data_IF_734047075693
#
_entry.id   IF_734047075693
#
_cell.length_a   1.000
_cell.length_b   1.000
_cell.length_c   1.000
_cell.angle_alpha   90.00
_cell.angle_beta   90.00
_cell.angle_gamma   90.00
#
_symmetry.space_group_name_H-M   'P 1'
#
loop_
_entity.id
_entity.type
_entity.pdbx_description
1 polymer ?
#
# COMPACT_ATOMS: atom_id res chain seq x y z
N UNK A 1 -2.42 -6.94 1.22
CA UNK A 1 -3.20 -6.04 0.30
C UNK A 1 -3.37 -4.76 0.98
N UNK A 2 -2.75 -3.33 0.35
CA UNK A 2 -2.89 -2.23 1.00
C UNK A 2 -4.45 -1.53 0.08
N UNK A 3 -5.19 -1.04 0.91
CA UNK A 3 -6.12 -0.04 1.05
C UNK A 3 -5.82 1.09 0.12
N UNK A 4 -6.39 2.11 -0.57
CA UNK A 4 -6.42 3.45 -0.82
C UNK A 4 -6.72 4.12 0.18
N UNK A 5 -7.76 4.10 1.05
CA UNK A 5 -8.34 4.38 1.95
C UNK A 5 -7.53 4.70 3.57
N UNK A 6 -6.70 3.56 3.67
CA UNK A 6 -5.72 3.43 4.64
C UNK A 6 -4.39 4.25 4.37
N UNK A 7 -4.65 4.86 3.16
CA UNK A 7 -2.94 5.98 3.14
C UNK A 7 -3.41 7.29 3.58
N UNK A 8 -3.67 7.46 4.93
CA UNK A 8 -4.04 8.84 5.43
C UNK A 8 -2.66 9.78 5.42
N UNK A 9 -1.92 9.65 5.54
CA UNK A 9 -0.41 10.19 5.52
C UNK A 9 -0.18 10.96 4.23
N UNK A 10 0.54 11.76 4.63
CA UNK A 10 1.41 12.68 3.08
C UNK A 10 2.95 11.99 2.97
N UNK A 11 3.22 11.69 4.13
CA UNK A 11 4.70 11.09 4.06
C UNK A 11 4.84 9.81 4.78
N UNK A 12 5.35 8.35 3.81
CA UNK A 12 5.97 7.19 4.58
C UNK A 12 6.87 7.00 4.53
N UNK A 13 7.60 6.61 5.83
CA UNK A 13 8.84 6.10 6.02
C UNK A 13 9.09 4.69 5.19
N UNK A 14 10.27 4.39 5.05
CA UNK A 14 10.67 2.88 4.41
C UNK A 14 10.27 1.98 5.13
N UNK A 15 10.04 1.99 6.24
CA UNK A 15 9.50 0.64 7.32
C UNK A 15 7.87 0.46 7.22
N UNK A 16 7.35 1.82 7.03
CA UNK A 16 5.90 1.79 6.59
C UNK A 16 5.81 0.93 5.36
N UNK A 17 6.45 1.54 4.21
CA UNK A 17 5.99 0.90 2.99
C UNK A 17 6.46 -0.21 2.50
N UNK A 18 7.98 -1.07 3.27
CA UNK A 18 7.72 -2.35 3.29
C UNK A 18 7.16 -2.99 3.95
N UNK A 19 6.48 -3.01 5.22
CA UNK A 19 5.07 -3.76 5.53
C UNK A 19 3.86 -3.33 4.62
N UNK A 20 3.94 -2.44 3.98
CA UNK A 20 2.74 -2.49 2.68
C UNK A 20 3.29 -3.26 1.90
N UNK A 21 4.39 -3.68 1.60
CA UNK A 21 4.16 -4.32 0.14
C UNK A 21 4.86 -5.92 0.75
N UNK A 22 5.04 -5.83 1.87
CA UNK A 22 5.55 -7.44 2.77
C UNK A 22 6.73 -7.62 2.40
N UNK A 23 7.78 -6.53 2.44
CA UNK A 23 9.16 -7.22 1.94
C UNK A 23 10.03 -6.35 3.08
N UNK A 24 11.22 -6.65 2.89
CA UNK A 24 12.08 -6.48 4.26
C UNK A 24 12.73 -4.66 3.94
N UNK A 25 12.65 -4.55 4.88
CA UNK A 25 13.40 -2.53 4.47
C UNK A 25 14.75 -2.85 3.84
N UNK A 26 15.59 -4.08 3.80
CA UNK A 26 17.30 -3.98 3.49
C UNK A 26 16.46 -4.24 1.72
N UNK A 27 15.54 -4.96 1.88
CA UNK A 27 14.95 -5.27 -0.06
C UNK A 27 15.00 -3.87 -0.47
N UNK A 28 13.85 -3.37 0.18
CA UNK A 28 13.50 -1.81 -0.28
C UNK A 28 14.56 -0.81 -0.31
N UNK A 29 15.60 -1.17 0.33
CA UNK A 29 16.71 -0.13 0.31
C UNK A 29 17.69 -0.63 -0.88
N UNK A 30 17.75 -2.03 -0.93
CA UNK A 30 18.97 -2.06 -2.51
C UNK A 30 17.81 -1.85 -3.22
N UNK A 31 16.86 -2.20 -3.68
CA UNK A 31 15.49 -1.05 -4.77
C UNK A 31 16.16 0.28 -5.09
N UNK A 32 15.81 1.00 -3.79
CA UNK A 32 16.45 2.10 -3.93
C UNK A 32 17.54 2.93 -4.77
N UNK A 33 18.52 1.79 -4.13
CA UNK A 33 20.09 2.06 -4.50
C UNK A 33 20.58 1.80 -5.66
N UNK A 34 19.32 1.20 -6.68
CA UNK A 34 19.33 0.64 -7.97
C UNK A 34 18.22 2.16 -9.03
N UNK A 35 17.12 2.58 -8.29
CA UNK A 35 16.58 3.15 -8.68
C UNK A 35 16.31 4.37 -8.35
N UNK A 36 16.64 4.86 -7.24
CA UNK A 36 16.36 6.05 -6.66
C UNK A 36 15.10 6.48 -6.37
N UNK A 37 14.34 6.26 -5.73
CA UNK A 37 12.73 6.74 -5.85
C UNK A 37 12.47 7.19 -4.45
N UNK A 38 13.72 6.93 -3.73
CA UNK A 38 13.48 7.97 -2.57
C UNK A 38 13.96 8.69 -2.41
N UNK A 39 12.47 10.09 -2.14
CA UNK A 39 13.21 11.30 -1.60
C UNK A 39 13.83 11.38 -0.08
N UNK A 40 14.90 12.38 0.15
CA UNK A 40 15.83 12.29 1.06
C UNK A 40 15.73 14.00 1.73
N UNK A 41 15.32 14.13 3.05
CA UNK A 41 15.24 15.03 4.51
C UNK A 41 16.88 15.86 4.01
N UNK A 42 16.42 17.13 3.75
CA UNK A 42 18.02 17.89 3.75
C UNK A 42 18.78 18.24 4.97
N UNK A 43 18.24 18.25 5.96
CA UNK A 43 19.07 18.25 6.99
C UNK A 43 19.56 17.30 8.01
N UNK A 44 19.07 15.90 7.48
CA UNK A 44 19.29 14.27 8.74
C UNK A 44 19.52 13.12 7.60
N UNK A 45 18.98 13.53 5.91
CA UNK A 45 19.30 12.85 5.05
C UNK A 45 18.36 11.02 5.27
N UNK A 46 17.31 11.28 6.10
CA UNK A 46 16.32 10.21 6.21
C UNK A 46 15.24 10.32 4.65
N UNK A 47 15.03 8.73 4.39
CA UNK A 47 14.58 8.50 3.40
C UNK A 47 13.41 8.55 3.52
N UNK A 48 12.27 9.27 2.78
CA UNK A 48 11.15 9.24 2.96
C UNK A 48 10.51 9.11 1.63
N UNK A 49 8.88 8.57 1.24
CA UNK A 49 8.10 8.98 0.33
C UNK A 49 7.15 9.61 0.51
N UNK A 50 6.62 10.81 -0.65
CA UNK A 50 5.04 11.42 -0.88
C UNK A 50 4.00 10.30 -1.15
N UNK A 51 2.57 10.62 -0.45
CA UNK A 51 1.93 9.75 -1.16
C UNK A 51 1.56 9.61 -2.60
N UNK A 52 2.14 10.89 -3.34
CA UNK A 52 1.28 10.84 -4.53
C UNK A 52 2.57 10.14 -5.56
N UNK A 53 3.57 9.88 -4.45
CA UNK A 53 4.96 9.05 -5.89
C UNK A 53 4.82 7.71 -5.08
N UNK A 54 3.72 7.12 -4.26
CA UNK A 54 3.62 6.05 -3.26
C UNK A 54 2.68 5.60 -3.95
N UNK A 55 1.36 5.64 -4.49
CA UNK A 55 0.31 5.10 -5.03
C UNK A 55 0.98 4.98 -6.23
N UNK A 56 1.09 5.38 -7.08
CA UNK A 56 1.44 4.82 -8.55
C UNK A 56 2.91 3.64 -8.25
N UNK A 57 3.50 3.49 -7.42
CA UNK A 57 4.70 2.49 -7.03
C UNK A 57 3.91 1.20 -6.39
N UNK A 58 2.86 1.52 -5.23
CA UNK A 58 1.85 0.08 -4.83
C UNK A 58 1.36 -0.29 -6.04
N UNK A 59 0.66 0.54 -6.72
CA UNK A 59 -0.09 0.20 -8.39
C UNK A 59 0.72 -0.63 -9.21
N UNK A 60 2.14 -0.08 -9.24
CA UNK A 60 3.02 -1.42 -10.20
C UNK A 60 3.45 -2.19 -9.30
N UNK A 61 3.70 -2.22 -8.30
CA UNK A 61 4.07 -3.66 -7.51
C UNK A 61 2.52 -4.60 -7.57
N UNK A 62 1.05 -4.01 -8.37
CA UNK A 62 0.25 -4.95 -7.70
C UNK A 62 -0.64 -5.05 -6.23
N UNK A 63 0.14 -4.56 -5.18
CA UNK A 63 -0.35 -5.04 -4.12
C UNK A 63 -1.54 -3.53 -3.37
N UNK A 64 -1.81 -2.29 -4.18
CA UNK A 64 -2.68 -1.41 -4.54
C UNK A 64 -4.32 -1.85 -4.06
N UNK A 65 -4.99 -1.97 -4.08
CA UNK A 65 -6.87 -2.12 -3.92
C UNK A 65 -7.20 -0.77 -3.96
N UNK A 66 -7.84 -0.50 -4.51
CA UNK A 66 -8.62 0.59 -4.68
C UNK A 66 -10.29 0.36 -4.68
N UNK A 67 -10.01 0.67 -3.12
CA UNK A 67 -11.72 0.45 -1.96
C UNK A 67 -12.35 1.54 -2.60
N UNK A 68 -12.22 3.01 -3.35
CA UNK A 68 -12.98 3.63 -3.61
C UNK A 68 -14.41 3.67 -3.80
N UNK A 69 -14.31 2.39 -4.70
CA UNK A 69 -15.28 1.97 -5.51
C UNK A 69 -15.83 1.26 -5.06
N UNK A 70 -15.73 0.09 -4.33
CA UNK A 70 -16.23 -1.24 -3.13
C UNK A 70 -16.98 -0.60 -2.67
N UNK A 71 -18.06 -0.32 -2.73
CA UNK A 71 -19.57 -0.13 -2.24
C UNK A 71 -20.08 -2.07 -2.50
N UNK A 72 -19.21 -2.59 -2.64
CA UNK A 72 -19.72 -4.10 -2.98
C UNK A 72 -20.93 -4.76 -1.83
N UNK A 73 -22.11 -4.64 -2.19
CA UNK A 73 -22.98 -5.15 -1.21
C UNK A 73 -22.21 -7.03 -0.88
N UNK A 74 -22.17 -7.78 -0.16
CA UNK A 74 -21.65 -8.98 -0.16
C UNK A 74 -23.25 -9.61 0.22
N UNK A 75 -23.49 -10.55 -0.68
CA UNK A 75 -24.83 -11.33 -0.44
C UNK A 75 -24.91 -12.59 -0.08
N UNK A 76 -25.16 -13.18 1.08
CA UNK A 76 -24.96 -14.56 1.43
C UNK A 76 -26.35 -15.14 1.08
N UNK A 77 -26.47 -16.19 0.30
CA UNK A 77 -27.92 -16.64 -0.08
C UNK A 77 -28.02 -18.00 0.33
N UNK A 78 -28.34 -17.92 1.65
CA UNK A 78 -28.73 -19.56 2.62
C UNK A 78 -29.74 -19.88 1.92
N UNK A 79 -29.65 -21.32 1.59
CA UNK A 79 -31.07 -22.06 1.42
C UNK A 79 -31.16 -23.14 2.21
N UNK A 80 -32.52 -22.73 3.51
CA UNK A 80 -33.19 -23.35 4.26
C UNK A 80 -34.14 -24.02 3.68
N UNK A 81 -34.10 -25.29 4.52
CA UNK A 81 -34.81 -26.39 4.02
C UNK A 81 -36.17 -26.22 4.81
N UNK A 82 -37.92 -25.94 4.31
CA UNK A 82 -38.83 -26.44 5.11
C UNK A 82 -39.33 -27.54 5.43
N UNK A 83 -39.41 -28.10 6.56
CA UNK A 83 -39.98 -29.58 7.08
C UNK A 83 -41.57 -29.14 6.67
N UNK A 84 -42.12 -29.79 6.05
CA UNK A 84 -43.56 -30.36 6.03
C UNK A 84 -44.20 -31.02 6.96
#
# INVERSE_FOLDING_TARGET
MVKYSQLTAEIYKPKEIASMIGVTTKTLRDWDDKENFFERTPDTDRRYMKKETLIPFLNKKGVLVDDSQDNKRDIVYARVSSRD
#
